data_IF_064015148523
#
_entry.id   IF_064015148523
#
_cell.length_a   1.000
_cell.length_b   1.000
_cell.length_c   1.000
_cell.angle_alpha   90.00
_cell.angle_beta   90.00
_cell.angle_gamma   90.00
#
_symmetry.space_group_name_H-M   'P 1'
#
loop_
_entity.id
_entity.type
_entity.pdbx_description
1 polymer ?
#
# COMPACT_ATOMS: atom_id res chain seq x y z
N UNK A 1 -4.25 32.64 -1.66
CA UNK A 1 -5.17 31.56 -1.08
C UNK A 1 -4.59 30.57 -0.54
N UNK A 2 -4.81 30.43 1.07
CA UNK A 2 -4.61 29.13 1.55
C UNK A 2 -5.90 28.56 1.44
N UNK A 3 -6.24 26.99 0.64
CA UNK A 3 -7.04 26.42 0.43
C UNK A 3 -6.90 25.54 1.60
N UNK A 4 -8.08 25.34 2.54
CA UNK A 4 -8.38 24.53 3.51
C UNK A 4 -8.38 22.93 2.81
N UNK A 5 -7.30 22.60 2.65
CA UNK A 5 -7.09 20.60 2.13
C UNK A 5 -7.69 20.62 3.05
N UNK A 6 -8.52 19.55 2.90
CA UNK A 6 -9.61 19.37 3.95
C UNK A 6 -8.69 17.89 4.30
N UNK A 7 -7.92 17.30 4.42
CA UNK A 7 -6.85 16.38 4.73
C UNK A 7 -7.32 14.73 4.11
N UNK A 8 -7.94 15.08 2.84
CA UNK A 8 -8.83 13.97 1.94
C UNK A 8 -7.44 13.41 1.38
N UNK A 9 -7.37 12.06 1.43
CA UNK A 9 -6.18 11.57 0.28
C UNK A 9 -7.28 10.21 -0.85
N UNK A 10 -7.27 10.37 -1.99
CA UNK A 10 -7.76 9.06 -2.29
C UNK A 10 -6.71 7.59 -2.02
N UNK A 11 -7.51 6.44 -1.46
CA UNK A 11 -6.47 5.64 -1.40
C UNK A 11 -6.69 4.32 -2.64
N UNK A 12 -6.45 3.77 -3.07
CA UNK A 12 -6.58 2.64 -4.06
C UNK A 12 -6.35 1.58 -3.27
N UNK A 13 -7.18 0.83 -2.86
CA UNK A 13 -7.07 -0.42 -2.09
C UNK A 13 -6.59 -1.66 -3.05
N UNK A 14 -5.95 -2.39 -3.18
CA UNK A 14 -5.53 -3.30 -3.73
C UNK A 14 -5.67 -4.56 -2.99
N UNK A 15 -5.49 -4.65 -1.54
CA UNK A 15 -5.88 -6.05 -0.48
C UNK A 15 -7.21 -6.13 0.43
N UNK A 16 -7.68 -6.43 -0.17
CA UNK A 16 -9.20 -6.29 0.97
C UNK A 16 -8.39 -6.90 2.53
N UNK A 17 -9.18 -6.41 3.65
CA UNK A 17 -8.75 -6.95 4.74
C UNK A 17 -9.17 -8.68 4.75
N UNK A 18 -8.30 -9.36 5.90
CA UNK A 18 -8.32 -10.67 5.96
C UNK A 18 -8.49 -11.84 4.49
N UNK A 19 -7.61 -11.28 3.28
CA UNK A 19 -7.35 -11.95 2.60
C UNK A 19 -5.96 -11.90 2.55
N UNK A 20 -5.52 -12.75 1.87
CA UNK A 20 -3.68 -13.81 1.61
C UNK A 20 -3.41 -13.33 0.39
N UNK A 21 -3.76 -13.04 -0.75
CA UNK A 21 -3.43 -12.93 -2.02
C UNK A 21 -2.85 -11.25 -2.02
N UNK A 22 -1.55 -11.38 -2.45
CA UNK A 22 -0.35 -10.21 -2.36
C UNK A 22 -1.04 -9.20 -4.03
N UNK A 23 -1.83 -8.28 -3.68
CA UNK A 23 -2.58 -7.77 -5.05
C UNK A 23 -1.31 -6.14 -4.94
N UNK A 24 -1.42 -5.85 -6.06
CA UNK A 24 -0.10 -4.78 -6.59
C UNK A 24 -0.22 -4.06 -7.26
N UNK A 25 -0.42 -2.67 -7.98
CA UNK A 25 -0.36 -1.95 -8.72
C UNK A 25 0.98 -1.98 -9.31
N UNK A 26 0.83 -2.96 -10.79
CA UNK A 26 2.09 -2.89 -11.72
C UNK A 26 2.62 -1.33 -12.10
N UNK A 27 4.05 -1.68 -11.93
CA UNK A 27 4.76 -0.68 -12.09
C UNK A 27 5.25 -0.64 -13.49
N UNK A 28 5.33 -1.70 -14.00
CA UNK A 28 5.95 -2.01 -15.19
C UNK A 28 4.78 -2.40 -16.87
N UNK A 29 3.80 -2.35 -16.06
CA UNK A 29 2.72 -2.45 -17.24
C UNK A 29 1.66 -1.50 -17.73
N UNK A 30 1.47 -0.98 -18.80
CA UNK A 30 0.79 0.06 -19.51
C UNK A 30 -0.56 0.53 -18.60
N UNK A 31 -0.61 1.47 -18.34
CA UNK A 31 -1.97 1.76 -17.13
C UNK A 31 -2.02 1.08 -16.16
N UNK A 32 -1.09 0.81 -15.91
CA UNK A 32 -0.68 0.19 -14.11
C UNK A 32 -1.71 -0.76 -13.07
N UNK A 33 -2.35 -1.54 -14.00
CA UNK A 33 -3.09 -2.50 -13.83
C UNK A 33 -2.94 -3.12 -12.52
N UNK A 34 -3.82 -3.26 -11.28
CA UNK A 34 -3.63 -3.86 -10.04
C UNK A 34 -3.53 -6.02 -10.59
N UNK A 35 -2.32 -6.15 -10.30
CA UNK A 35 -2.40 -7.65 -10.14
C UNK A 35 -1.91 -8.61 -9.34
N UNK A 36 -1.60 -9.87 -8.84
CA UNK A 36 -0.65 -10.86 -8.32
C UNK A 36 0.35 -10.91 -8.62
N UNK A 37 1.42 -10.33 -7.35
CA UNK A 37 2.85 -10.60 -6.98
C UNK A 37 2.76 -12.11 -7.48
N UNK A 38 4.11 -12.31 -8.22
CA UNK A 38 4.55 -13.73 -8.75
C UNK A 38 6.02 -13.68 -7.75
N UNK A 39 6.01 -14.54 -7.04
CA UNK A 39 7.40 -15.42 -6.76
C UNK A 39 8.01 -16.27 -7.02
N UNK A 40 8.83 -16.72 -7.82
CA UNK A 40 9.39 -18.50 -7.82
C UNK A 40 8.39 -19.04 -8.80
N UNK A 41 7.64 -17.74 -10.36
CA UNK A 41 6.90 -18.77 -11.12
C UNK A 41 5.62 -18.56 -10.53
N UNK A 42 5.41 -18.30 -9.00
CA UNK A 42 4.01 -19.12 -8.43
C UNK A 42 3.35 -17.98 -7.95
N UNK A 43 2.11 -17.38 -7.85
CA UNK A 43 1.20 -16.58 -7.48
C UNK A 43 1.70 -16.11 -5.92
N UNK A 44 1.88 -15.38 -5.50
CA UNK A 44 2.28 -15.20 -4.26
C UNK A 44 0.88 -14.79 -2.88
N UNK A 45 1.00 -15.88 -1.86
CA UNK A 45 0.52 -15.53 -0.88
C UNK A 45 0.74 -15.05 0.90
N UNK A 46 0.87 -14.23 1.50
CA UNK A 46 1.08 -13.62 2.85
C UNK A 46 0.76 -14.74 3.53
N UNK A 47 1.34 -15.33 4.34
CA UNK A 47 1.04 -16.43 5.44
C UNK A 47 0.34 -15.78 6.36
N UNK A 48 -0.60 -16.53 7.33
CA UNK A 48 -0.64 -16.13 8.31
C UNK A 48 0.18 -16.62 9.60
N UNK A 49 0.31 -15.06 10.08
CA UNK A 49 0.90 -14.79 11.50
C UNK A 49 0.32 -14.61 12.67
N UNK A 50 -0.10 -15.73 13.55
CA UNK A 50 -0.55 -16.19 14.65
C UNK A 50 -0.50 -14.47 15.50
N UNK A 51 -1.72 -14.05 16.31
CA UNK A 51 -3.11 -14.43 15.93
C UNK A 51 -3.71 -13.88 14.61
N UNK A 52 -3.20 -13.44 13.66
CA UNK A 52 -3.65 -12.32 12.47
C UNK A 52 -4.21 -13.67 11.35
N UNK A 53 -4.97 -13.17 10.67
CA UNK A 53 -5.66 -13.39 9.16
C UNK A 53 -5.69 -13.06 8.04
N UNK A 54 -4.17 -13.20 7.48
CA UNK A 54 -3.96 -12.45 6.51
C UNK A 54 -3.37 -10.79 6.04
N UNK A 55 -3.90 -9.91 5.59
CA UNK A 55 -3.84 -8.59 6.15
C UNK A 55 -4.42 -8.13 7.15
N UNK A 56 -4.44 -7.50 7.98
CA UNK A 56 -5.35 -7.02 9.31
C UNK A 56 -6.43 -5.61 9.34
N UNK A 57 -5.63 -4.76 7.55
CA UNK A 57 -6.34 -3.94 7.39
C UNK A 57 -6.68 -4.00 5.59
N UNK A 58 -7.70 -2.95 5.23
CA UNK A 58 -7.74 -3.19 3.64
C UNK A 58 -6.16 -2.13 3.08
N UNK A 59 -5.22 -3.09 2.81
CA UNK A 59 -4.33 -2.29 2.27
C UNK A 59 -4.07 -1.81 0.80
N UNK A 60 -3.26 -0.80 0.91
CA UNK A 60 -2.70 -0.26 -0.93
C UNK A 60 -2.24 0.71 -0.72
N UNK A 61 -2.65 1.38 -1.80
CA UNK A 61 -1.17 2.79 -1.84
C UNK A 61 -1.88 3.55 -2.13
N UNK A 62 -1.59 5.33 -1.80
CA UNK A 62 -1.66 7.04 -1.92
C UNK A 62 -1.49 6.79 -4.07
N UNK A 63 -1.92 7.07 -4.95
CA UNK A 63 -1.68 7.78 -6.17
C UNK A 63 -0.92 8.49 -6.18
N UNK A 64 0.00 9.12 -7.16
CA UNK A 64 0.68 10.02 -7.36
C UNK A 64 1.57 10.51 -6.36
N UNK A 65 2.66 9.04 -5.55
CA UNK A 65 3.00 9.19 -4.64
C UNK A 65 4.46 8.50 -5.34
N UNK A 66 5.43 8.33 -4.56
CA UNK A 66 6.23 7.28 -5.22
C UNK A 66 7.73 7.28 -3.69
N UNK A 67 8.29 6.63 -2.99
CA UNK A 67 9.45 6.49 -2.61
C UNK A 67 10.29 6.70 -3.57
N UNK A 68 11.36 7.30 -3.43
CA UNK A 68 12.68 7.29 -4.75
C UNK A 68 13.85 6.43 -4.05
N UNK A 69 14.12 5.21 -5.27
CA UNK A 69 14.93 4.54 -5.04
C UNK A 69 16.62 4.96 -4.83
N UNK A 70 16.62 6.19 -5.23
CA UNK A 70 17.92 7.25 -5.27
C UNK A 70 17.82 8.65 -3.99
N UNK A 71 16.65 8.37 -3.08
CA UNK A 71 16.53 9.09 -2.14
C UNK A 71 17.00 8.37 -0.59
N UNK A 72 17.78 8.67 -0.08
CA UNK A 72 17.98 8.34 1.70
C UNK A 72 17.73 9.39 2.30
N UNK A 73 16.30 8.61 2.78
CA UNK A 73 15.45 9.07 3.86
C UNK A 73 16.73 9.83 5.40
N UNK A 74 16.41 10.84 5.97
CA UNK A 74 17.31 11.44 6.77
C UNK A 74 16.73 10.38 8.40
N UNK A 75 15.75 9.78 8.79
CA UNK A 75 15.63 9.17 9.50
C UNK A 75 15.37 7.53 9.56
N UNK A 76 14.78 7.13 8.29
CA UNK A 76 15.61 5.65 8.71
C UNK A 76 17.06 5.15 7.94
N UNK A 77 17.98 6.31 7.14
CA UNK A 77 18.89 6.28 6.57
C UNK A 77 18.87 5.13 5.68
N UNK A 78 17.72 4.79 4.95
CA UNK A 78 17.64 3.60 4.28
C UNK A 78 16.84 4.83 2.73
N UNK A 79 16.92 3.62 1.77
CA UNK A 79 16.55 4.44 0.09
C UNK A 79 14.81 3.94 0.55
N UNK A 80 14.17 5.09 -0.57
CA UNK A 80 12.86 4.12 -1.48
C UNK A 80 12.87 2.97 -1.84
N UNK A 81 11.77 2.39 -1.37
CA UNK A 81 11.51 0.71 -1.85
C UNK A 81 11.03 0.91 -3.54
N UNK A 82 10.60 2.18 -3.74
CA UNK A 82 10.51 1.97 -5.76
C UNK A 82 8.96 1.96 -5.99
N UNK A 83 8.25 1.97 -4.93
CA UNK A 83 6.88 1.70 -4.79
C UNK A 83 5.67 3.22 -4.75
N UNK A 84 4.77 3.57 -4.83
CA UNK A 84 3.83 4.24 -4.11
C UNK A 84 4.07 4.46 -2.48
N UNK A 85 3.71 5.43 -1.99
CA UNK A 85 3.64 5.30 -0.72
C UNK A 85 2.42 4.09 -0.14
N UNK A 86 2.82 3.07 0.61
CA UNK A 86 1.73 2.12 1.55
C UNK A 86 0.43 3.05 2.04
N UNK A 87 -0.80 1.92 2.51
CA UNK A 87 -1.60 2.83 2.94
C UNK A 87 -2.33 1.38 4.14
N UNK A 88 -2.80 1.64 5.00
CA UNK A 88 -3.71 1.01 5.68
C UNK A 88 -4.75 1.70 6.33
N UNK A 89 -5.79 1.09 5.82
CA UNK A 89 -7.00 1.43 6.25
C UNK A 89 -7.64 0.90 7.19
N UNK A 90 -8.66 1.51 8.29
CA UNK A 90 -8.67 1.20 9.56
C UNK A 90 -10.12 1.01 9.82
N UNK A 91 -11.18 1.26 9.12
CA UNK A 91 -12.52 1.30 8.90
C UNK A 91 -13.35 -0.09 9.16
N UNK A 92 -14.28 -0.20 9.56
CA UNK A 92 -14.91 -1.57 9.40
C UNK A 92 -15.08 -2.24 8.42
N UNK A 93 -15.20 -1.34 7.95
CA UNK A 93 -15.63 -1.81 5.81
C UNK A 93 -14.85 -2.41 5.29
N UNK A 94 -15.06 -4.01 5.11
CA UNK A 94 -13.99 -4.24 3.70
C UNK A 94 -14.24 -4.05 2.60
N UNK A 95 -12.95 -3.42 1.86
CA UNK A 95 -13.23 -2.88 0.68
C UNK A 95 -12.90 -4.00 0.05
N UNK A 96 -13.21 -4.10 -1.57
CA UNK A 96 -12.84 -4.67 -2.23
C UNK A 96 -11.59 -4.66 -3.81
N UNK A 97 -10.64 -4.99 -3.94
CA UNK A 97 -9.46 -4.59 -4.77
C UNK A 97 -9.98 -3.44 -5.57
N UNK A 98 -9.14 -2.66 -5.95
CA UNK A 98 -9.25 -1.86 -6.92
C UNK A 98 -10.51 -0.64 -6.78
N UNK A 99 -10.61 -0.71 -5.32
CA UNK A 99 -11.65 0.49 -5.01
C UNK A 99 -11.10 1.78 -4.46
N UNK A 100 -11.70 2.86 -5.09
CA UNK A 100 -10.65 4.42 -4.56
C UNK A 100 -11.44 4.76 -3.74
N UNK A 101 -11.34 5.02 -2.81
CA UNK A 101 -11.46 5.46 -1.21
C UNK A 101 -10.71 6.91 -0.62
N UNK A 102 -11.88 7.85 -0.26
CA UNK A 102 -11.17 9.20 0.47
C UNK A 102 -10.70 8.20 1.81
N UNK A 103 -9.52 8.95 2.24
CA UNK A 103 -9.57 8.61 3.32
C UNK A 103 -8.74 9.91 4.25
N UNK A 104 -8.55 9.90 5.61
CA UNK A 104 -7.93 10.68 6.19
C UNK A 104 -6.75 9.72 6.61
N UNK A 105 -5.71 10.73 6.58
CA UNK A 105 -4.45 10.15 7.23
C UNK A 105 -4.35 10.39 8.77
N UNK A 106 -4.10 9.69 9.61
CA UNK A 106 -4.09 9.36 11.28
C UNK A 106 -2.46 9.59 11.91
N UNK A 107 -1.85 9.25 11.01
CA UNK A 107 -0.59 8.81 11.33
C UNK A 107 0.81 7.94 10.79
N UNK A 108 1.49 7.86 10.43
CA UNK A 108 2.28 6.79 9.87
C UNK A 108 3.43 5.86 10.82
N UNK A 109 3.97 4.57 10.07
CA UNK A 109 4.87 4.00 10.95
C UNK A 109 6.09 4.01 9.35
N UNK A 110 7.93 4.07 10.02
CA UNK A 110 8.72 4.15 9.22
C UNK A 110 9.06 2.61 9.38
N UNK A 111 8.64 1.51 8.59
CA UNK A 111 8.79 0.37 8.16
C UNK A 111 10.14 0.78 7.34
N UNK A 112 11.05 -0.13 7.58
CA UNK A 112 12.34 -0.46 6.69
C UNK A 112 12.61 -1.81 7.02
N UNK A 113 11.98 -1.92 5.18
CA UNK A 113 11.76 -3.65 4.62
C UNK A 113 12.78 -3.76 3.90
N UNK A 114 13.70 -5.01 4.13
CA UNK A 114 15.21 -5.63 3.21
C UNK A 114 16.05 -4.41 3.27
N UNK A 115 16.12 -2.91 3.44
CA UNK A 115 17.07 -2.22 3.36
C UNK A 115 16.52 -1.23 3.40
#
# INVERSE_FOLDING_TARGET
>A
MLTDTNNYYNMIVEIPRWTNAKMEISKEELMNPIKQDVKNNKLRYVNNVFPHKGYIWNYGALPQTWEDPNHVDENTKAKGDNDPIDVCEIGSKIWPSGSIIPVKVLGILAMVDEG
#
